data_IF_620766338502
#
_entry.id   IF_620766338502
#
_cell.length_a   1.000
_cell.length_b   1.000
_cell.length_c   1.000
_cell.angle_alpha   90.00
_cell.angle_beta   90.00
_cell.angle_gamma   90.00
#
_symmetry.space_group_name_H-M   'P 1'
#
loop_
_entity.id
_entity.type
_entity.pdbx_description
1 polymer ?
#
# COMPACT_ATOMS: atom_id res chain seq x y z
N UNK A 1 2.94 -3.98 11.55
CA UNK A 1 4.60 -4.56 12.05
C UNK A 1 5.75 -4.13 11.25
N UNK A 2 6.33 -3.16 11.22
CA UNK A 2 7.26 -2.89 10.68
C UNK A 2 8.95 -3.96 10.75
N UNK A 3 9.16 -4.10 9.67
CA UNK A 3 11.01 -5.12 9.66
C UNK A 3 11.44 -4.84 8.81
N UNK A 4 12.95 -4.29 9.42
CA UNK A 4 14.46 -3.87 9.49
C UNK A 4 14.86 -5.26 8.81
N UNK A 5 16.03 -5.22 8.04
CA UNK A 5 16.60 -6.20 7.74
C UNK A 5 16.31 -7.44 7.42
N UNK A 6 15.07 -7.65 6.95
CA UNK A 6 14.35 -9.20 6.85
C UNK A 6 14.27 -8.49 4.92
N UNK A 7 14.41 -10.21 5.31
CA UNK A 7 14.05 -10.42 3.46
C UNK A 7 12.67 -10.16 2.97
N UNK A 8 12.67 -9.41 2.71
CA UNK A 8 10.90 -8.80 2.14
C UNK A 8 10.71 -9.48 0.81
N UNK A 9 11.14 -10.35 0.20
CA UNK A 9 11.10 -11.23 -0.98
C UNK A 9 10.84 -12.78 -0.10
N UNK A 10 11.13 -13.36 0.92
CA UNK A 10 11.16 -14.43 1.55
C UNK A 10 9.17 -14.00 2.33
N UNK A 11 9.14 -12.53 2.85
CA UNK A 11 7.83 -12.34 3.97
C UNK A 11 7.21 -12.55 2.19
N UNK A 12 7.04 -11.91 1.03
CA UNK A 12 6.16 -11.99 0.34
C UNK A 12 5.75 -13.32 0.16
N UNK A 13 6.31 -14.23 -0.49
CA UNK A 13 6.38 -15.52 -0.84
C UNK A 13 5.37 -16.89 0.66
N UNK A 14 5.88 -15.91 1.78
CA UNK A 14 5.23 -16.42 2.68
C UNK A 14 3.73 -15.87 3.12
N UNK A 15 3.43 -14.84 3.03
CA UNK A 15 2.41 -14.22 3.32
C UNK A 15 0.81 -14.52 2.59
N UNK A 16 -0.23 -15.57 3.30
CA UNK A 16 -1.24 -16.64 2.44
C UNK A 16 -2.05 -15.22 2.32
N UNK A 17 -2.04 -13.62 2.63
CA UNK A 17 -3.15 -12.69 1.81
C UNK A 17 -2.90 -11.74 1.25
N UNK A 18 -3.74 -10.81 1.15
CA UNK A 18 -3.36 -9.55 -0.28
C UNK A 18 -2.10 -8.83 0.26
N UNK A 19 -1.73 -8.67 -0.62
CA UNK A 19 -0.21 -7.74 -0.89
C UNK A 19 -0.64 -6.64 -1.91
N UNK A 20 0.02 -5.34 -1.78
CA UNK A 20 -0.16 -4.24 -2.19
C UNK A 20 0.95 -3.34 -2.20
N UNK A 21 1.60 -3.10 -3.39
CA UNK A 21 2.53 -2.29 -3.51
C UNK A 21 2.14 -0.96 -3.76
N UNK A 22 2.12 0.29 -2.58
CA UNK A 22 1.98 1.54 -3.13
C UNK A 22 2.71 2.02 -3.41
N UNK A 23 2.39 2.57 -4.68
CA UNK A 23 3.34 3.46 -5.51
C UNK A 23 3.00 4.48 -6.44
N UNK A 24 3.09 5.82 -6.86
CA UNK A 24 2.34 6.40 -7.43
C UNK A 24 2.38 6.51 -9.14
N UNK A 25 2.60 5.68 -9.32
CA UNK A 25 2.55 4.77 -10.61
C UNK A 25 1.42 3.76 -11.14
N UNK A 26 0.70 3.87 -10.02
CA UNK A 26 -0.43 2.61 -10.25
C UNK A 26 -1.42 3.03 -10.54
N UNK A 27 -2.10 1.98 -11.57
CA UNK A 27 -3.43 2.95 -12.39
C UNK A 27 -4.66 2.59 -11.17
N UNK A 28 -4.31 1.67 -10.45
CA UNK A 28 -5.91 1.46 -9.41
C UNK A 28 -5.28 2.54 -7.97
N UNK A 29 -6.44 3.12 -7.72
CA UNK A 29 -6.46 4.08 -6.57
C UNK A 29 -6.82 3.11 -5.47
N UNK A 30 -5.99 3.35 -4.22
CA UNK A 30 -6.05 3.01 -3.08
C UNK A 30 -7.91 3.29 -2.09
N UNK A 31 -8.58 4.06 -3.14
CA UNK A 31 -10.19 4.40 -2.64
C UNK A 31 -10.79 3.71 -3.35
N UNK A 32 -10.65 2.89 -3.92
CA UNK A 32 -11.46 2.10 -4.96
C UNK A 32 -11.05 0.50 -5.01
N UNK A 33 -9.75 0.20 -3.94
CA UNK A 33 -9.83 -0.99 -3.35
C UNK A 33 -10.59 -1.16 -2.07
N UNK A 34 -10.93 -2.73 -2.56
CA UNK A 34 -11.77 -3.47 -1.10
C UNK A 34 -10.27 -3.95 0.02
N UNK A 35 -10.16 -3.08 0.88
CA UNK A 35 -9.10 -3.08 2.09
C UNK A 35 -9.46 -3.83 3.30
N UNK A 36 -10.79 -4.01 2.96
CA UNK A 36 -11.59 -4.88 4.82
C UNK A 36 -10.95 -5.78 5.01
N UNK A 37 -10.44 -6.44 4.14
CA UNK A 37 -9.76 -8.05 4.28
C UNK A 37 -8.22 -7.81 4.55
N UNK A 38 -7.79 -9.15 5.43
CA UNK A 38 -6.34 -9.09 5.95
C UNK A 38 -5.80 -9.00 4.47
N UNK A 39 -4.54 -7.75 4.62
CA UNK A 39 -3.52 -7.02 3.35
C UNK A 39 -2.47 -6.93 4.08
N UNK A 40 -1.38 -6.80 3.29
CA UNK A 40 -0.12 -6.14 3.67
C UNK A 40 -0.13 -4.66 2.68
N UNK A 41 0.47 -3.52 2.92
CA UNK A 41 0.89 -2.28 2.38
C UNK A 41 2.87 -2.32 2.55
N UNK A 42 2.82 -2.19 1.13
CA UNK A 42 4.37 -2.16 0.97
C UNK A 42 5.04 -0.97 0.39
N UNK A 43 5.48 -0.21 1.06
CA UNK A 43 5.96 1.39 0.77
C UNK A 43 7.29 1.63 0.26
N UNK A 44 7.62 2.31 -0.43
CA UNK A 44 8.81 2.55 -1.34
C UNK A 44 9.98 3.19 0.32
N UNK A 45 10.63 3.74 0.10
CA UNK A 45 12.11 4.47 0.61
C UNK A 45 11.96 5.92 0.00
N UNK A 46 12.10 6.77 0.67
CA UNK A 46 11.55 8.37 0.47
C UNK A 46 13.00 8.42 -0.77
N UNK A 47 12.87 9.12 -1.74
CA UNK A 47 13.41 9.38 -2.84
C UNK A 47 13.45 8.20 -4.08
N UNK A 48 13.83 6.93 -3.50
CA UNK A 48 14.12 6.05 -4.05
C UNK A 48 12.88 5.28 -4.74
N UNK A 49 11.89 5.22 -3.91
CA UNK A 49 10.37 4.52 -3.87
C UNK A 49 10.73 3.01 -4.64
N UNK A 50 10.00 2.36 -4.40
CA UNK A 50 9.93 0.83 -4.25
C UNK A 50 10.84 0.03 -5.58
N UNK A 51 12.15 -0.77 -5.32
CA UNK A 51 12.38 -1.21 -6.11
C UNK A 51 12.16 -1.84 -7.11
N UNK A 52 12.46 -1.58 -8.62
CA UNK A 52 11.39 -2.65 -9.86
C UNK A 52 11.63 -4.29 -9.82
N UNK A 53 12.67 -5.14 -8.73
CA UNK A 53 12.45 -6.41 -8.16
C UNK A 53 11.05 -6.22 -7.39
N UNK A 54 10.95 -5.27 -6.66
CA UNK A 54 10.22 -5.71 -5.68
C UNK A 54 8.75 -5.38 -6.33
N UNK A 55 8.70 -4.25 -7.03
CA UNK A 55 7.50 -4.13 -7.57
C UNK A 55 7.34 -5.59 -9.01
N UNK A 56 7.92 -6.11 -9.21
CA UNK A 56 7.23 -6.97 -10.09
C UNK A 56 7.43 -8.25 -9.28
N UNK A 57 7.79 -8.19 -7.96
CA UNK A 57 7.42 -9.55 -7.52
C UNK A 57 5.79 -9.51 -6.77
N UNK A 58 5.48 -8.33 -6.46
CA UNK A 58 4.02 -7.98 -6.05
C UNK A 58 3.00 -7.78 -7.02
N UNK A 59 2.32 -8.76 -7.20
CA UNK A 59 1.27 -8.36 -8.15
C UNK A 59 0.32 -6.87 -8.40
N UNK A 60 -0.24 -6.76 -7.21
CA UNK A 60 -1.19 -5.35 -7.15
C UNK A 60 -0.31 -4.31 -6.76
N UNK A 61 -0.86 -3.15 -7.33
CA UNK A 61 -0.22 -2.07 -7.25
C UNK A 61 -1.32 -1.00 -7.24
N UNK A 62 -1.08 -0.33 -6.31
CA UNK A 62 -1.73 0.71 -5.34
C UNK A 62 -1.49 2.50 -5.44
N UNK A 63 -2.19 3.17 -6.24
CA UNK A 63 -2.21 4.62 -5.66
C UNK A 63 -2.58 5.60 -5.19
N UNK A 64 -2.10 6.65 -4.35
CA UNK A 64 -3.04 7.39 -3.80
C UNK A 64 -2.82 8.73 -4.71
N UNK A 65 -4.34 8.73 -5.33
CA UNK A 65 -4.53 9.77 -6.34
C UNK A 65 -4.14 11.55 -5.54
N UNK A 66 -3.33 12.50 -6.16
CA UNK A 66 -3.00 13.52 -6.06
C UNK A 66 -3.89 14.76 -6.96
N UNK A 67 -4.06 15.57 -5.99
CA UNK A 67 -4.59 16.61 -7.25
C UNK A 67 -3.70 17.58 -7.37
N UNK A 68 -3.94 18.04 -8.60
CA UNK A 68 -2.72 19.08 -8.99
C UNK A 68 -1.55 18.80 -9.36
N UNK A 69 -0.38 19.08 -8.94
CA UNK A 69 0.90 18.68 -9.46
C UNK A 69 1.59 18.28 -8.64
N UNK A 70 1.23 17.85 -7.62
CA UNK A 70 1.41 16.95 -6.73
C UNK A 70 2.14 15.42 -7.26
N UNK A 71 3.69 15.63 -6.81
CA UNK A 71 3.56 14.13 -7.92
C UNK A 71 3.92 12.94 -6.51
N UNK A 72 3.80 13.37 -5.64
CA UNK A 72 4.06 11.74 -4.77
C UNK A 72 4.06 12.69 -3.34
N UNK A 73 3.60 11.73 -2.13
CA UNK A 73 3.30 12.35 -0.96
C UNK A 73 4.61 11.53 -0.03
N UNK A 74 5.79 12.45 0.62
CA UNK A 74 6.41 11.86 1.39
C UNK A 74 5.75 10.25 2.37
N UNK A 75 7.00 9.63 2.48
CA UNK A 75 6.96 7.99 2.92
C UNK A 75 5.51 8.52 4.42
N UNK A 76 6.22 9.27 5.32
CA UNK A 76 5.28 9.26 6.53
C UNK A 76 3.38 9.56 6.22
N UNK A 77 3.26 10.47 5.04
CA UNK A 77 2.05 11.12 4.55
C UNK A 77 1.55 9.83 4.03
N UNK A 78 2.13 9.27 2.86
CA UNK A 78 1.63 7.86 2.40
C UNK A 78 0.90 7.11 3.46
N UNK A 79 1.76 6.91 4.48
CA UNK A 79 1.28 5.72 5.27
C UNK A 79 0.25 5.80 6.12
N UNK A 80 0.16 7.30 6.65
CA UNK A 80 -1.06 7.81 7.38
C UNK A 80 -2.48 8.08 6.55
N UNK A 81 -1.90 8.51 5.31
CA UNK A 81 -3.36 8.16 4.50
C UNK A 81 -3.79 6.99 4.19
N UNK A 82 -2.69 5.67 3.64
CA UNK A 82 -2.97 4.55 3.55
C UNK A 82 -3.93 4.16 5.19
N UNK A 83 -3.45 4.09 6.07
CA UNK A 83 -3.89 3.38 7.19
C UNK A 83 -5.02 4.64 7.40
N UNK A 84 -5.77 5.62 7.51
CA UNK A 84 -6.63 6.25 7.54
C UNK A 84 -7.72 5.45 6.79
N UNK A 85 -7.33 5.30 5.27
CA UNK A 85 -8.44 4.72 4.36
C UNK A 85 -8.64 3.28 5.02
N UNK A 86 -7.53 2.33 5.09
CA UNK A 86 -8.30 1.14 5.77
C UNK A 86 -8.98 1.16 7.04
N UNK A 87 -8.71 2.11 7.75
CA UNK A 87 -9.77 2.18 8.96
C UNK A 87 -11.13 2.90 8.57
N UNK A 88 -11.09 4.02 7.12
CA UNK A 88 -12.55 3.79 7.03
C UNK A 88 -13.32 3.45 6.50
N UNK A 89 -12.79 2.21 5.45
CA UNK A 89 -13.62 0.97 4.89
C UNK A 89 -13.77 0.31 5.93
N UNK A 90 -13.07 -0.37 6.71
CA UNK A 90 -13.39 -1.09 7.74
C UNK A 90 -14.38 -0.76 9.24
N UNK A 91 -14.38 0.56 9.11
CA UNK A 91 -15.48 0.99 10.20
C UNK A 91 -16.87 0.90 9.27
N UNK A 92 -16.94 1.38 7.90
CA UNK A 92 -18.21 1.56 7.13
C UNK A 92 -19.04 0.23 7.33
N UNK A 93 -17.70 -0.89 6.69
CA UNK A 93 -18.26 -2.19 7.06
C UNK A 93 -18.55 -3.25 8.31
N UNK A 94 -18.27 -2.69 9.35
CA UNK A 94 -18.94 -2.75 10.87
C UNK A 94 -20.32 -1.72 10.75
N UNK A 95 -20.27 -0.78 10.17
CA UNK A 95 -21.40 -0.48 10.50
C UNK A 95 -22.63 -0.80 9.72
N UNK A 96 -22.61 -1.58 8.52
CA UNK A 96 -23.16 -1.74 7.95
C UNK A 96 -24.02 -3.46 8.49
N UNK A 97 -23.32 -4.16 9.57
CA UNK A 97 -23.88 -4.86 9.84
C UNK A 97 -24.77 -4.58 11.24
#
# INVERSE_FOLDING_TARGET
NIYQNYDIFEFIRQYSAQIYALTPHANDSIYEQDLTQNCALVLGNEGNGISGELLSAIKSHLTIPMPGRAESLNLAMAATVAIFELSRQRMTNLRKK
#
